data_IF_090628699116
#
_entry.id   IF_090628699116
#
_cell.length_a   1.000
_cell.length_b   1.000
_cell.length_c   1.000
_cell.angle_alpha   90.00
_cell.angle_beta   90.00
_cell.angle_gamma   90.00
#
_symmetry.space_group_name_H-M   'P 1'
#
loop_
_entity.id
_entity.type
_entity.pdbx_description
1 polymer ?
#
# COMPACT_ATOMS: atom_id res chain seq x y z
N UNK A 1 41.23 -6.38 -65.34
CA UNK A 1 42.46 -5.06 -65.01
C UNK A 1 42.52 -4.74 -63.65
N UNK A 2 43.83 -5.23 -62.68
CA UNK A 2 44.44 -4.70 -61.77
C UNK A 2 43.26 -4.14 -60.50
N UNK A 3 43.55 -5.18 -59.30
CA UNK A 3 43.97 -4.72 -58.37
C UNK A 3 44.05 -3.66 -57.38
N UNK A 4 43.39 -3.93 -56.32
CA UNK A 4 44.22 -3.38 -55.30
C UNK A 4 43.23 -2.42 -53.46
N UNK A 5 43.01 -3.51 -52.34
CA UNK A 5 42.88 -3.39 -51.38
C UNK A 5 43.15 -1.90 -51.22
N UNK A 6 42.68 -1.10 -50.05
CA UNK A 6 43.13 0.45 -49.08
C UNK A 6 42.26 0.01 -47.74
N UNK A 7 42.83 -0.84 -46.59
CA UNK A 7 42.40 -0.44 -45.22
C UNK A 7 42.80 0.92 -44.40
N UNK A 8 41.70 1.35 -44.15
CA UNK A 8 41.84 2.66 -42.88
C UNK A 8 40.88 3.10 -42.16
N UNK A 9 40.01 2.08 -40.77
CA UNK A 9 39.87 2.79 -39.54
C UNK A 9 39.18 4.17 -39.47
N UNK A 10 37.80 3.37 -38.63
CA UNK A 10 37.38 4.57 -37.51
C UNK A 10 36.67 5.45 -37.88
N UNK A 11 36.05 5.98 -37.39
CA UNK A 11 34.74 7.20 -36.46
C UNK A 11 33.62 6.68 -36.68
N UNK A 12 33.12 6.59 -35.28
CA UNK A 12 31.83 6.80 -34.71
C UNK A 12 30.58 8.02 -34.75
N UNK A 13 29.56 7.28 -35.66
CA UNK A 13 28.06 7.91 -35.59
C UNK A 13 27.28 6.75 -35.43
N UNK A 14 27.10 6.74 -34.29
CA UNK A 14 25.53 6.14 -33.90
C UNK A 14 24.25 6.51 -34.54
N UNK A 15 24.20 5.50 -35.38
CA UNK A 15 22.50 5.38 -35.61
C UNK A 15 21.43 4.30 -35.12
N UNK A 16 20.92 5.01 -33.76
CA UNK A 16 20.12 4.61 -32.49
C UNK A 16 19.34 4.78 -33.98
N UNK A 17 18.92 3.51 -34.21
CA UNK A 17 17.62 3.06 -34.73
C UNK A 17 16.39 3.36 -33.86
N UNK A 18 15.63 4.64 -33.55
CA UNK A 18 14.22 4.91 -33.00
C UNK A 18 13.58 3.61 -32.82
N UNK A 19 13.42 2.16 -32.31
CA UNK A 19 12.38 1.49 -31.91
C UNK A 19 11.09 1.83 -30.84
N UNK A 20 9.84 2.08 -31.60
CA UNK A 20 9.28 2.36 -31.03
C UNK A 20 9.27 1.73 -29.69
N UNK A 21 9.36 1.54 -27.93
CA UNK A 21 9.52 1.50 -26.70
C UNK A 21 8.39 1.64 -26.60
N UNK A 22 7.53 0.58 -26.76
CA UNK A 22 6.12 0.08 -26.21
C UNK A 22 6.17 0.10 -24.72
N UNK A 23 6.30 1.56 -24.32
CA UNK A 23 6.18 1.15 -22.98
C UNK A 23 4.57 0.50 -22.07
N UNK A 24 4.88 -1.13 -21.95
CA UNK A 24 4.04 -1.59 -21.36
C UNK A 24 3.76 -0.84 -20.18
N UNK A 25 3.03 0.09 -19.95
CA UNK A 25 2.68 0.20 -18.77
C UNK A 25 1.24 -0.90 -18.34
N UNK A 26 2.42 -1.49 -17.56
CA UNK A 26 1.60 -2.76 -16.97
C UNK A 26 1.05 -2.40 -15.60
N UNK A 27 -0.45 -2.22 -15.94
CA UNK A 27 -1.63 -1.85 -14.72
C UNK A 27 -1.14 -2.71 -13.58
N UNK A 28 -0.70 -2.19 -12.88
CA UNK A 28 -0.41 -3.09 -11.42
C UNK A 28 -1.97 -2.75 -11.00
N UNK A 29 -2.77 -4.18 -10.92
CA UNK A 29 -4.04 -4.19 -10.95
C UNK A 29 -3.79 -4.27 -9.37
N UNK A 30 -4.17 -2.75 -8.91
CA UNK A 30 -3.69 -2.28 -7.73
C UNK A 30 -5.41 -2.99 -7.04
N UNK A 31 -5.29 -3.54 -5.88
CA UNK A 31 -6.71 -4.48 -5.54
C UNK A 31 -7.47 -3.61 -4.78
N UNK A 32 -6.90 -2.41 -4.04
CA UNK A 32 -8.31 -1.32 -5.00
C UNK A 32 -9.38 -1.73 -4.28
N UNK A 33 -10.25 -0.49 -3.78
CA UNK A 33 -11.62 -0.25 -3.37
C UNK A 33 -11.23 1.38 -3.41
N UNK A 34 -12.34 1.70 -4.72
CA UNK A 34 -12.72 2.97 -4.59
C UNK A 34 -14.09 3.92 -3.70
N UNK A 35 -13.58 4.50 -2.65
CA UNK A 35 -14.45 5.10 -2.49
C UNK A 35 -14.78 6.76 -2.31
N UNK A 36 -15.52 6.67 -2.67
CA UNK A 36 -15.89 8.35 -3.94
C UNK A 36 -14.68 8.66 -4.67
N UNK A 37 -13.72 9.20 -4.48
CA UNK A 37 -13.02 9.97 -5.42
C UNK A 37 -11.62 9.38 -4.83
N UNK A 38 -11.42 8.30 -4.10
CA UNK A 38 -10.11 8.16 -3.64
C UNK A 38 -9.63 6.53 -3.68
N UNK A 39 -8.56 6.34 -3.99
CA UNK A 39 -8.13 4.64 -3.44
C UNK A 39 -7.57 4.10 -1.97
N UNK A 40 -8.41 3.29 -2.01
CA UNK A 40 -7.32 2.45 -0.62
C UNK A 40 -6.99 1.11 -0.24
N UNK A 41 -5.73 0.66 -0.13
CA UNK A 41 -5.73 -0.43 -0.63
C UNK A 41 -4.85 -1.01 1.17
N UNK A 42 -4.96 -2.21 1.55
CA UNK A 42 -3.99 -3.08 2.14
C UNK A 42 -3.07 -3.58 1.79
N UNK A 43 -1.94 -3.24 2.50
CA UNK A 43 -0.53 -3.46 1.83
C UNK A 43 0.37 -4.18 2.47
N UNK A 44 0.38 -4.27 3.92
CA UNK A 44 1.38 -5.29 4.32
C UNK A 44 1.09 -5.00 5.72
N UNK A 45 2.01 -5.59 6.94
CA UNK A 45 1.51 -5.55 8.09
C UNK A 45 2.98 -5.52 9.08
N UNK A 46 3.51 -5.05 10.33
CA UNK A 46 4.51 -5.32 10.69
C UNK A 46 3.83 -5.70 12.21
N UNK A 47 4.63 -6.56 13.10
CA UNK A 47 4.67 -7.35 14.62
C UNK A 47 5.10 -5.77 14.98
N UNK A 48 4.85 -5.42 16.49
CA UNK A 48 5.39 -4.76 17.53
C UNK A 48 4.67 -5.81 18.85
N UNK A 49 5.46 -4.95 20.01
CA UNK A 49 4.49 -5.18 21.28
C UNK A 49 4.54 -3.80 22.06
N UNK A 50 3.49 -3.44 22.66
CA UNK A 50 2.91 -2.52 24.07
C UNK A 50 3.73 -2.35 25.11
N UNK A 51 3.86 -1.64 25.52
CA UNK A 51 4.13 -1.72 26.91
C UNK A 51 4.26 -2.59 27.96
N UNK A 52 3.07 -3.44 28.01
CA UNK A 52 3.08 -4.38 28.64
C UNK A 52 3.43 -6.05 27.92
N UNK A 53 4.37 -5.41 26.86
CA UNK A 53 4.72 -7.12 26.06
C UNK A 53 3.92 -7.90 25.25
N UNK A 54 2.19 -6.92 25.43
CA UNK A 54 1.60 -8.02 24.86
C UNK A 54 1.76 -7.50 23.04
N UNK A 55 1.56 -8.57 22.01
CA UNK A 55 2.03 -8.63 20.58
C UNK A 55 -0.02 -7.60 20.37
N UNK A 56 1.32 -6.84 19.00
CA UNK A 56 0.55 -5.95 18.38
C UNK A 56 0.85 -5.75 16.94
N UNK A 57 -0.06 -6.34 15.85
CA UNK A 57 -0.10 -5.81 14.42
C UNK A 57 -0.14 -4.93 14.10
N UNK A 58 0.11 -4.14 13.51
CA UNK A 58 0.84 -2.67 12.82
C UNK A 58 0.12 -2.84 11.09
N UNK A 59 -0.71 -2.58 10.73
CA UNK A 59 -1.45 -2.97 8.75
C UNK A 59 -1.25 -1.76 8.40
N UNK A 60 -0.31 -1.84 7.20
CA UNK A 60 -0.42 -0.29 6.66
C UNK A 60 -0.89 -0.50 5.02
N UNK A 61 -1.52 0.60 4.74
CA UNK A 61 -2.42 1.13 4.00
C UNK A 61 -2.03 2.07 3.11
N UNK A 62 -2.63 2.33 1.74
CA UNK A 62 -2.30 3.32 0.86
C UNK A 62 -3.26 3.34 0.18
N UNK A 63 -3.53 5.31 0.77
CA UNK A 63 -4.75 5.85 0.55
C UNK A 63 -4.31 6.82 -0.74
N UNK A 64 -4.59 6.67 -1.58
CA UNK A 64 -4.30 7.60 -3.11
C UNK A 64 -5.73 8.30 -3.37
N UNK A 65 -5.47 9.81 -2.89
CA UNK A 65 -6.90 10.74 -3.20
C UNK A 65 -7.02 11.41 -4.18
N UNK A 66 -7.72 10.79 -5.46
CA UNK A 66 -7.93 11.61 -6.75
C UNK A 66 -8.92 12.64 -6.93
N UNK A 67 -9.13 12.85 -5.67
CA UNK A 67 -9.88 13.96 -5.96
C UNK A 67 -9.69 15.51 -5.13
N UNK A 68 -10.63 16.51 -5.69
CA UNK A 68 -9.95 17.89 -5.27
C UNK A 68 -9.56 18.15 -3.70
N UNK A 69 -11.05 17.84 -3.23
CA UNK A 69 -10.67 17.71 -1.55
C UNK A 69 -9.14 17.59 -1.07
N UNK A 70 -9.45 17.69 0.61
CA UNK A 70 -7.81 17.30 1.46
C UNK A 70 -9.07 15.99 1.86
N UNK A 71 -8.49 14.76 1.95
CA UNK A 71 -9.08 13.60 2.60
C UNK A 71 -8.21 13.07 3.36
N UNK A 72 -8.85 11.88 4.54
CA UNK A 72 -7.69 10.83 5.24
C UNK A 72 -8.72 9.95 5.19
N UNK A 73 -7.70 9.02 6.05
CA UNK A 73 -8.40 7.22 5.92
C UNK A 73 -9.32 6.85 6.36
N UNK A 74 -9.28 7.28 7.54
CA UNK A 74 -10.89 7.45 8.04
C UNK A 74 -11.93 8.28 7.97
N UNK A 75 -11.86 8.86 7.16
CA UNK A 75 -12.94 9.27 6.36
C UNK A 75 -13.63 8.33 4.74
N UNK A 76 -12.45 7.47 4.29
CA UNK A 76 -12.37 7.04 3.26
C UNK A 76 -12.83 5.25 3.21
N UNK A 77 -13.06 4.92 4.06
CA UNK A 77 -12.76 3.53 4.44
C UNK A 77 -13.41 2.92 5.61
N UNK A 78 -14.45 2.60 6.33
CA UNK A 78 -14.63 1.11 7.42
C UNK A 78 -13.54 0.63 7.35
N UNK A 79 -12.71 0.22 8.41
CA UNK A 79 -11.73 -0.90 8.52
C UNK A 79 -12.43 -1.60 9.58
N UNK A 80 -11.81 -2.64 9.67
CA UNK A 80 -12.26 -4.23 10.12
C UNK A 80 -11.28 -4.83 10.18
N UNK A 81 -10.79 -5.73 11.20
CA UNK A 81 -9.78 -6.43 11.17
C UNK A 81 -10.09 -7.84 12.55
N UNK A 82 -10.35 -8.49 12.05
CA UNK A 82 -10.23 -9.56 12.92
C UNK A 82 -9.32 -10.97 13.05
N UNK A 83 -9.82 -11.36 14.29
CA UNK A 83 -8.57 -12.61 14.49
C UNK A 83 -9.55 -13.55 15.11
N UNK A 84 -9.35 -14.62 14.95
CA UNK A 84 -10.46 -15.88 15.17
C UNK A 84 -12.35 -15.41 14.97
N UNK A 85 -12.14 -14.90 14.11
CA UNK A 85 -13.73 -14.15 14.17
C UNK A 85 -14.15 -13.08 14.81
N UNK A 86 -13.27 -12.47 15.39
CA UNK A 86 -13.77 -11.44 16.59
C UNK A 86 -12.91 -10.33 16.20
N UNK A 87 -13.29 -9.20 16.46
CA UNK A 87 -12.78 -7.90 15.82
C UNK A 87 -12.04 -7.17 16.73
N UNK A 88 -10.77 -7.05 16.21
CA UNK A 88 -9.66 -6.75 17.33
C UNK A 88 -9.62 -5.31 18.06
N UNK A 89 -9.26 -4.65 18.99
CA UNK A 89 -9.59 -3.62 19.25
C UNK A 89 -7.59 -2.58 18.84
N UNK A 90 -8.15 -1.54 18.19
CA UNK A 90 -7.08 -0.64 18.13
C UNK A 90 -6.40 -0.26 19.08
N UNK A 91 -4.95 -0.03 19.19
CA UNK A 91 -3.80 0.21 20.01
C UNK A 91 -3.48 1.37 19.89
N UNK A 92 -3.29 2.70 20.45
CA UNK A 92 -3.20 4.14 20.06
C UNK A 92 -1.76 4.29 20.61
N UNK A 93 -1.55 3.39 21.73
CA UNK A 93 -0.52 3.72 22.56
C UNK A 93 0.61 2.63 22.68
N UNK A 94 1.78 2.96 21.27
CA UNK A 94 2.60 2.12 21.35
C UNK A 94 4.32 2.48 22.05
N UNK A 95 5.37 1.69 22.46
CA UNK A 95 6.14 2.33 23.01
C UNK A 95 6.86 2.54 21.50
N UNK A 96 8.03 3.58 21.57
CA UNK A 96 8.68 4.59 20.35
C UNK A 96 9.36 3.31 19.77
N UNK A 97 9.68 2.48 20.58
CA UNK A 97 10.80 1.12 19.70
C UNK A 97 9.70 0.78 17.96
N UNK A 98 8.12 0.81 18.64
CA UNK A 98 7.33 0.38 17.32
C UNK A 98 7.37 1.81 16.16
N UNK A 99 8.11 2.73 16.55
CA UNK A 99 7.89 3.53 15.00
C UNK A 99 6.48 3.90 14.73
N UNK A 100 5.39 4.16 15.43
CA UNK A 100 4.09 4.30 15.08
C UNK A 100 3.42 5.52 15.81
N UNK A 101 2.57 6.25 15.36
CA UNK A 101 1.93 7.12 15.40
C UNK A 101 0.58 6.86 14.88
N UNK A 102 -0.40 7.23 15.66
CA UNK A 102 -1.58 6.82 15.90
C UNK A 102 -2.95 7.68 15.39
N UNK A 103 -1.79 9.07 15.03
CA UNK A 103 -2.61 10.14 14.51
C UNK A 103 -2.42 10.07 12.67
N UNK A 104 -1.65 8.86 12.28
CA UNK A 104 -1.75 9.05 10.75
C UNK A 104 -2.69 8.69 10.21
N UNK A 105 -3.68 8.40 10.41
CA UNK A 105 -4.74 7.59 10.34
C UNK A 105 -5.95 8.90 10.28
N UNK A 106 -5.68 10.12 10.88
CA UNK A 106 -6.09 11.41 10.35
C UNK A 106 -5.87 12.49 9.55
N UNK A 107 -4.07 12.36 9.27
CA UNK A 107 -3.94 12.91 8.57
C UNK A 107 -4.47 13.19 6.79
N UNK A 108 -5.04 14.60 6.63
CA UNK A 108 -5.49 14.45 5.14
C UNK A 108 -4.39 14.83 4.41
N UNK A 109 -4.74 14.15 3.14
CA UNK A 109 -3.50 14.45 2.09
C UNK A 109 -4.87 15.06 1.24
N UNK A 110 -3.74 16.28 0.20
CA UNK A 110 -4.30 17.09 -1.38
C UNK A 110 -5.03 15.97 -1.68
N UNK A 111 -5.92 16.18 -3.04
CA UNK A 111 -6.01 15.79 -3.92
C UNK A 111 -4.43 15.66 -5.23
N UNK A 112 -4.54 14.58 -5.34
CA UNK A 112 -3.53 13.48 -6.52
C UNK A 112 -2.21 13.75 -5.86
N UNK A 113 -2.57 13.14 -4.26
CA UNK A 113 -1.36 12.71 -3.64
C UNK A 113 -1.72 11.22 -3.33
N UNK A 114 -0.88 10.21 -2.70
CA UNK A 114 -0.62 9.35 -2.02
C UNK A 114 -0.12 9.22 -0.87
N UNK A 115 -0.86 8.68 0.10
CA UNK A 115 -0.24 8.41 1.36
C UNK A 115 -0.15 7.08 2.07
N UNK A 116 0.76 6.37 2.68
CA UNK A 116 0.94 5.46 3.57
C UNK A 116 0.75 5.47 4.75
N UNK A 117 -0.24 5.06 5.34
CA UNK A 117 -0.95 5.10 6.82
C UNK A 117 -0.82 4.08 7.11
N UNK A 118 -0.61 3.69 8.67
CA UNK A 118 -0.46 2.70 9.83
C UNK A 118 -1.54 2.95 10.97
N UNK A 119 -2.37 1.38 11.01
CA UNK A 119 -3.44 2.01 12.35
C UNK A 119 -2.69 0.22 12.68
N UNK A 120 -2.54 0.22 13.80
CA UNK A 120 -2.57 -0.83 14.67
C UNK A 120 -3.37 -1.39 15.86
N UNK A 121 -3.74 -2.79 16.15
CA UNK A 121 -4.69 -3.48 16.52
C UNK A 121 -4.25 -4.39 17.53
N UNK A 122 -4.43 -5.05 18.58
CA UNK A 122 -4.03 -5.81 19.49
C UNK A 122 -4.19 -6.97 19.29
N UNK A 123 -3.12 -7.61 19.15
CA UNK A 123 -3.29 -9.25 18.45
C UNK A 123 -3.84 -10.01 20.25
N UNK A 124 -5.16 -11.43 19.38
CA UNK A 124 -5.17 -12.63 20.46
C UNK A 124 -4.14 -13.48 21.14
N UNK A 125 -3.39 -13.57 19.54
CA UNK A 125 -2.53 -14.27 19.53
C UNK A 125 -1.09 -14.54 17.98
N UNK A 126 0.12 -14.94 17.92
CA UNK A 126 0.48 -14.71 16.84
C UNK A 126 0.59 -15.89 15.90
N UNK A 127 -0.36 -17.15 16.04
CA UNK A 127 -0.66 -18.12 15.42
C UNK A 127 -1.50 -18.28 14.63
N UNK A 128 -2.43 -17.38 14.84
CA UNK A 128 -3.79 -17.60 13.90
C UNK A 128 -3.66 -16.46 12.80
N UNK A 129 -4.35 -16.58 11.69
CA UNK A 129 -4.55 -15.59 11.01
C UNK A 129 -5.13 -14.38 11.42
N UNK A 130 -5.15 -12.97 10.66
CA UNK A 130 -5.43 -11.74 10.64
C UNK A 130 -6.22 -11.34 9.53
N UNK A 131 -7.22 -11.39 9.61
CA UNK A 131 -8.25 -10.71 8.14
C UNK A 131 -8.69 -9.45 8.34
N UNK A 132 -8.39 -8.44 7.07
CA UNK A 132 -8.67 -7.41 7.33
C UNK A 132 -9.82 -7.32 6.34
N UNK A 133 -10.69 -6.13 6.34
CA UNK A 133 -11.86 -5.92 5.80
C UNK A 133 -11.70 -4.07 5.19
N UNK A 134 -12.09 -3.65 4.22
CA UNK A 134 -12.38 -2.68 3.69
C UNK A 134 -14.02 -2.47 2.82
N UNK A 135 -14.32 -1.67 4.19
CA UNK A 135 -15.94 -1.41 3.95
C UNK A 135 -16.44 0.17 3.02
N UNK A 136 -16.46 0.28 1.85
CA UNK A 136 -17.03 2.19 1.35
C UNK A 136 -18.46 2.31 2.38
N UNK A 137 -18.22 3.69 3.16
CA UNK A 137 -19.67 4.26 3.11
C UNK A 137 -20.89 4.49 2.18
N UNK A 138 -20.61 4.05 1.48
CA UNK A 138 -21.87 4.16 0.13
C UNK A 138 -22.62 2.99 0.45
N UNK A 139 -22.28 1.20 0.96
CA UNK A 139 -22.37 0.45 0.69
C UNK A 139 -22.50 -0.64 1.53
N UNK A 140 -23.04 -1.08 2.84
CA UNK A 140 -23.25 -2.22 3.62
C UNK A 140 -22.79 -3.56 3.49
N UNK A 141 -21.56 -3.72 2.15
CA UNK A 141 -21.14 -4.75 1.79
C UNK A 141 -19.58 -5.00 1.66
N UNK A 142 -18.88 -5.95 1.82
CA UNK A 142 -17.29 -5.32 1.81
C UNK A 142 -16.94 -5.73 0.90
N UNK A 143 -16.10 -4.60 0.49
CA UNK A 143 -15.47 -4.02 -0.98
C UNK A 143 -14.11 -4.46 -1.47
N UNK A 144 -13.18 -5.06 0.05
CA UNK A 144 -11.86 -5.44 -0.06
C UNK A 144 -11.33 -6.46 0.82
N UNK A 145 -10.71 -7.49 1.13
CA UNK A 145 -10.35 -8.35 2.06
C UNK A 145 -8.91 -8.45 1.90
N UNK A 146 -8.35 -8.88 3.03
CA UNK A 146 -7.27 -9.25 3.04
C UNK A 146 -6.53 -10.30 4.24
N UNK A 147 -6.52 -11.54 3.90
CA UNK A 147 -5.75 -12.19 5.14
C UNK A 147 -3.97 -12.11 5.31
N UNK A 148 -3.82 -11.79 6.52
CA UNK A 148 -2.43 -11.94 6.82
C UNK A 148 -1.95 -13.11 7.48
N UNK A 149 -1.47 -14.12 6.79
CA UNK A 149 -0.51 -15.19 7.71
C UNK A 149 0.66 -15.07 8.26
N UNK A 150 0.55 -14.85 9.78
CA UNK A 150 1.13 -14.25 10.90
C UNK A 150 2.04 -15.52 10.83
N UNK A 151 2.54 -16.49 10.26
CA UNK A 151 2.99 -17.92 10.23
C UNK A 151 3.73 -18.26 9.15
#
# INVERSE_FOLDING_TARGET
>A
MKKRYIVLIVIAAVLITFLPFTLIFGAVVYDGFTSGQSNVEIESYRLCQDKDGKDVIIVKYLLENEGKEPTALTYEADIYVYQNGVQLNEAFELPKKCDYDSEDQYKNIKGGKEYFVEIAYMLENTEEDVDVELHDYSFFDKDKEKTFKLK
#
